data_IF_980333910761
#
_entry.id   IF_980333910761
#
_cell.length_a   1.000
_cell.length_b   1.000
_cell.length_c   1.000
_cell.angle_alpha   90.00
_cell.angle_beta   90.00
_cell.angle_gamma   90.00
#
_symmetry.space_group_name_H-M   'P 1'
#
loop_
_entity.id
_entity.type
_entity.pdbx_description
1 polymer ?
#
# COMPACT_ATOMS: atom_id res chain seq x y z
N UNK A 1 11.19 -12.44 -33.24
CA UNK A 1 9.63 -12.12 -33.03
C UNK A 1 9.74 -11.97 -30.94
N UNK A 2 9.58 -11.09 -30.41
CA UNK A 2 9.23 -11.70 -29.22
C UNK A 2 7.78 -11.44 -28.92
N UNK A 3 6.79 -12.38 -28.57
CA UNK A 3 5.65 -12.00 -27.90
C UNK A 3 5.05 -10.13 -27.14
N UNK A 4 4.30 -9.53 -27.52
CA UNK A 4 4.42 -8.79 -27.37
C UNK A 4 4.14 -8.66 -25.69
N UNK A 5 4.99 -8.01 -25.02
CA UNK A 5 4.54 -7.64 -23.78
C UNK A 5 3.43 -7.65 -23.08
N UNK A 6 2.58 -8.15 -22.76
CA UNK A 6 1.23 -7.53 -22.66
C UNK A 6 1.20 -6.49 -21.68
N UNK A 7 0.76 -5.64 -21.96
CA UNK A 7 0.89 -3.82 -20.86
C UNK A 7 -0.08 -4.76 -20.09
N UNK A 8 -0.02 -4.97 -18.68
CA UNK A 8 -0.96 -5.27 -17.51
C UNK A 8 -1.63 -3.62 -17.67
N UNK A 9 -2.22 -3.52 -18.22
CA UNK A 9 -3.39 -2.61 -17.41
C UNK A 9 -3.60 -1.79 -16.43
N UNK A 10 -2.82 -0.69 -16.42
CA UNK A 10 -2.28 -0.36 -14.94
C UNK A 10 -3.62 0.48 -14.26
N UNK A 11 -4.77 0.24 -15.06
CA UNK A 11 -6.18 1.65 -15.23
C UNK A 11 -7.50 1.18 -14.60
N UNK A 12 -7.15 -0.02 -13.68
CA UNK A 12 -8.53 -0.55 -13.16
C UNK A 12 -7.52 -1.41 -11.24
N UNK A 13 -6.74 -0.60 -11.07
CA UNK A 13 -6.28 -0.51 -9.75
C UNK A 13 -6.85 0.24 -8.83
N UNK A 14 -7.57 -0.55 -8.24
CA UNK A 14 -8.73 0.00 -6.79
C UNK A 14 -7.65 0.37 -5.33
N UNK A 15 -7.10 1.57 -5.50
CA UNK A 15 -6.08 1.82 -4.44
C UNK A 15 -6.65 1.90 -3.20
N UNK A 16 -7.54 1.54 -2.86
CA UNK A 16 -8.60 1.44 -1.84
C UNK A 16 -8.56 0.30 -1.06
N UNK A 17 -8.51 -0.86 -2.24
CA UNK A 17 -8.27 -2.18 -1.43
C UNK A 17 -6.95 -2.78 -1.49
N UNK A 18 -6.06 -1.67 -1.98
CA UNK A 18 -4.19 -2.16 -1.87
C UNK A 18 -4.22 -1.91 -0.39
N UNK A 19 -4.00 -3.07 0.39
CA UNK A 19 -3.63 -2.99 1.90
C UNK A 19 -2.50 -1.79 1.82
N UNK A 20 -1.24 -2.52 1.31
CA UNK A 20 -0.11 -1.53 1.18
C UNK A 20 0.12 -0.08 0.92
N UNK A 21 -0.72 0.23 -0.07
CA UNK A 21 -0.98 1.38 -0.51
C UNK A 21 -1.59 2.31 0.49
N UNK A 22 -2.97 2.04 1.50
CA UNK A 22 -3.50 2.83 2.16
C UNK A 22 -2.94 2.24 4.02
N UNK A 23 -2.08 1.33 4.07
CA UNK A 23 -1.99 1.27 5.46
C UNK A 23 -0.72 0.92 5.49
N UNK A 24 0.84 0.70 4.84
CA UNK A 24 1.69 0.44 4.72
C UNK A 24 2.70 1.86 4.80
N UNK A 25 2.52 2.06 3.26
CA UNK A 25 3.35 2.76 2.46
C UNK A 25 3.30 4.85 3.21
N UNK A 26 2.40 4.81 3.63
CA UNK A 26 2.84 6.07 4.50
C UNK A 26 3.64 6.05 5.31
N UNK A 27 3.77 4.73 6.24
CA UNK A 27 4.61 4.54 7.38
C UNK A 27 6.31 4.18 7.16
N UNK A 28 6.45 3.19 5.99
CA UNK A 28 7.50 2.52 5.66
C UNK A 28 8.52 3.79 4.65
N UNK A 29 7.18 5.05 3.97
CA UNK A 29 7.96 6.19 3.66
C UNK A 29 8.32 7.28 4.71
N UNK A 30 7.79 7.20 5.78
CA UNK A 30 8.48 8.02 6.88
C UNK A 30 9.26 7.99 7.34
N UNK A 31 9.46 6.18 7.43
CA UNK A 31 11.40 5.62 8.11
C UNK A 31 11.92 5.60 7.28
N UNK A 32 11.86 5.32 5.95
CA UNK A 32 12.73 5.64 4.70
C UNK A 32 13.66 6.76 4.81
N UNK A 33 12.37 8.06 4.49
CA UNK A 33 13.35 9.17 4.35
C UNK A 33 13.06 10.26 5.34
N UNK A 34 13.41 9.69 6.42
CA UNK A 34 13.18 10.39 8.08
C UNK A 34 14.84 10.94 7.84
N UNK A 35 15.74 10.59 7.49
CA UNK A 35 17.02 11.20 7.30
C UNK A 35 17.03 11.26 5.15
N UNK A 36 18.24 12.39 4.63
CA UNK A 36 17.98 12.13 3.68
C UNK A 36 18.87 10.78 2.76
N UNK A 37 18.90 9.79 2.02
CA UNK A 37 19.28 8.86 1.44
C UNK A 37 20.62 9.04 0.73
N UNK A 38 21.91 8.45 1.11
CA UNK A 38 23.31 9.27 0.59
C UNK A 38 23.45 7.91 -0.42
N UNK A 39 23.18 6.84 -0.70
CA UNK A 39 23.47 5.91 -1.65
C UNK A 39 21.96 5.03 -2.13
N UNK A 40 21.83 4.18 -3.33
CA UNK A 40 21.57 3.16 -3.51
C UNK A 40 21.04 2.19 -2.61
N UNK A 41 22.01 1.45 -1.88
CA UNK A 41 22.57 0.68 -0.65
C UNK A 41 21.91 1.08 0.66
N UNK A 42 22.03 2.34 0.66
CA UNK A 42 21.67 2.56 1.87
C UNK A 42 20.13 2.80 1.98
N UNK A 43 19.29 2.97 0.88
CA UNK A 43 17.92 3.46 0.75
C UNK A 43 17.11 1.60 0.27
N UNK A 44 18.21 0.53 -0.02
CA UNK A 44 17.83 -0.52 0.11
C UNK A 44 17.90 -1.11 1.14
N UNK A 45 18.37 -0.78 1.98
CA UNK A 45 18.55 -1.24 3.62
C UNK A 45 17.97 -0.83 4.54
N UNK A 46 17.66 0.47 4.57
CA UNK A 46 16.20 1.55 5.02
C UNK A 46 14.93 0.58 4.88
N UNK A 47 14.29 0.55 3.43
CA UNK A 47 13.35 0.22 2.90
C UNK A 47 13.35 -1.35 3.98
N UNK A 48 14.00 -1.99 3.59
CA UNK A 48 14.50 -3.75 4.57
C UNK A 48 14.43 -3.39 5.71
N UNK A 49 14.91 -2.47 7.04
CA UNK A 49 15.01 -2.15 8.15
C UNK A 49 13.80 -0.95 8.55
N UNK A 50 12.50 -0.65 7.49
CA UNK A 50 11.44 -0.20 7.29
C UNK A 50 10.17 -1.27 7.91
N UNK A 51 10.59 -2.09 6.87
CA UNK A 51 9.83 -3.37 6.64
C UNK A 51 9.86 -4.25 7.84
N UNK A 52 11.04 -4.37 8.07
CA UNK A 52 10.85 -5.65 9.76
C UNK A 52 10.42 -4.55 10.83
N UNK A 53 10.65 -3.04 10.52
CA UNK A 53 9.99 -2.74 11.83
C UNK A 53 8.21 -2.35 11.74
N UNK A 54 7.92 -3.11 10.87
CA UNK A 54 6.35 -3.03 10.90
C UNK A 54 5.99 -4.27 12.02
N UNK A 55 5.26 -3.99 13.15
CA UNK A 55 4.84 -4.71 14.02
C UNK A 55 3.48 -5.22 14.00
N UNK A 56 3.09 -6.58 14.71
CA UNK A 56 2.14 -7.04 14.51
C UNK A 56 0.86 -6.18 15.05
N UNK A 57 0.84 -5.05 15.52
CA UNK A 57 -0.78 -4.42 16.07
C UNK A 57 -1.03 -3.50 14.49
N UNK A 58 0.28 -2.86 13.96
CA UNK A 58 0.45 -2.47 13.14
C UNK A 58 -0.35 -3.17 11.40
N UNK A 59 -0.12 -4.49 11.75
CA UNK A 59 -0.99 -5.70 11.00
C UNK A 59 -2.28 -5.90 10.98
N UNK A 60 -2.70 -5.58 11.89
CA UNK A 60 -3.82 -6.37 12.53
C UNK A 60 -4.86 -4.95 12.11
N UNK A 61 -4.79 -3.70 12.66
CA UNK A 61 -5.34 -2.44 12.04
C UNK A 61 -5.04 -2.54 10.42
N UNK A 62 -4.31 -3.14 10.51
CA UNK A 62 -4.13 -2.91 8.51
C UNK A 62 -5.33 -3.78 7.80
N UNK A 63 -5.65 -4.94 8.41
CA UNK A 63 -6.28 -6.07 8.06
C UNK A 63 -8.02 -5.43 8.33
N UNK A 64 -7.89 -5.13 9.73
CA UNK A 64 -8.83 -4.16 9.93
C UNK A 64 -9.72 -3.42 8.90
N UNK A 65 -8.74 -2.48 8.65
CA UNK A 65 -9.19 -1.15 8.04
C UNK A 65 -9.92 -1.91 6.27
N UNK A 66 -8.81 -2.93 6.00
CA UNK A 66 -9.13 -3.43 4.82
C UNK A 66 -10.50 -4.02 4.80
N UNK A 67 -10.67 -5.14 5.29
CA UNK A 67 -12.20 -5.65 5.99
C UNK A 67 -13.21 -4.68 5.50
N UNK A 68 -13.03 -3.07 6.25
CA UNK A 68 -13.90 -2.48 6.08
C UNK A 68 -14.54 -1.67 4.43
N UNK A 69 -13.06 -1.61 4.30
CA UNK A 69 -13.04 -1.24 2.82
C UNK A 69 -13.74 -2.28 2.00
N UNK A 70 -13.48 -3.08 1.94
CA UNK A 70 -14.43 -4.53 1.25
C UNK A 70 -15.60 -4.35 1.29
N UNK A 71 -16.14 -3.86 2.76
CA UNK A 71 -17.86 -4.11 3.23
C UNK A 71 -18.30 -2.89 2.59
N UNK A 72 -17.56 -1.31 2.32
CA UNK A 72 -17.98 -0.29 1.94
C UNK A 72 -18.15 -0.64 0.06
N UNK A 73 -16.75 -0.99 -0.14
CA UNK A 73 -17.42 -1.60 -2.22
C UNK A 73 -18.31 -1.82 -2.24
N UNK A 74 -18.63 -3.28 -1.23
CA UNK A 74 -19.52 -3.98 -1.01
C UNK A 74 -21.11 -3.69 -1.33
N UNK A 75 -21.19 -2.28 -0.44
CA UNK A 75 -22.22 -1.63 0.39
C UNK A 75 -22.70 -0.58 -1.04
N UNK A 76 -21.72 -0.14 -1.81
CA UNK A 76 -22.02 0.78 -2.60
C UNK A 76 -21.64 0.26 -4.67
N UNK A 77 -21.59 -1.32 -4.29
CA UNK A 77 -21.86 -1.93 -5.68
C UNK A 77 -20.69 -1.82 -6.80
N UNK A 78 -19.77 -1.20 -5.84
CA UNK A 78 -18.23 -1.64 -6.46
C UNK A 78 -17.61 -0.14 -6.96
N UNK A 79 -18.92 1.11 -6.57
CA UNK A 79 -18.24 2.53 -6.90
C UNK A 79 -16.88 3.12 -5.75
N UNK A 80 -16.94 4.18 -6.00
CA UNK A 80 -16.09 5.02 -5.44
C UNK A 80 -16.67 4.96 -3.90
N UNK A 81 -15.88 4.94 -3.08
CA UNK A 81 -16.20 4.63 -0.98
C UNK A 81 -15.31 5.68 -0.15
N UNK A 82 -14.19 6.18 -0.90
CA UNK A 82 -13.41 7.01 -0.12
C UNK A 82 -13.96 8.49 0.80
N UNK A 83 -15.29 8.83 0.23
CA UNK A 83 -15.62 9.77 1.07
C UNK A 83 -16.89 9.11 1.86
N UNK A 84 -17.00 7.61 2.57
CA UNK A 84 -17.36 6.93 3.65
C UNK A 84 -16.42 6.52 4.45
N UNK A 85 -15.27 6.09 4.01
CA UNK A 85 -14.23 6.56 4.75
C UNK A 85 -14.06 7.29 5.88
N UNK A 86 -14.05 7.52 7.32
CA UNK A 86 -13.95 7.79 8.20
C UNK A 86 -13.04 7.67 8.84
#
# INVERSE_FOLDING_TARGET
>A
MDPPRTSRSEDTRSPDLTPLDFCLWGSIKEKVYQDVPTTPENMMERIRNACRAVNRETLIQCHESFMRRIDKCVEVGGHHFEHLLK
#
